data_IF_604004186927
#
_entry.id   IF_604004186927
#
_cell.length_a   1.000
_cell.length_b   1.000
_cell.length_c   1.000
_cell.angle_alpha   90.00
_cell.angle_beta   90.00
_cell.angle_gamma   90.00
#
_symmetry.space_group_name_H-M   'P 1'
#
loop_
_entity.id
_entity.type
_entity.pdbx_description
1 polymer ?
#
# COMPACT_ATOMS: atom_id res chain seq x y z
N UNK A 1 -14.48 -68.07 16.50
CA UNK A 1 -14.08 -68.69 15.47
C UNK A 1 -15.38 -68.80 14.17
N UNK A 2 -15.45 -68.59 12.77
CA UNK A 2 -15.64 -68.79 11.91
C UNK A 2 -16.35 -67.79 10.72
N UNK A 3 -15.49 -67.42 9.79
CA UNK A 3 -15.71 -66.78 8.62
C UNK A 3 -16.72 -67.53 7.71
N UNK A 4 -18.16 -66.74 7.34
CA UNK A 4 -18.59 -67.74 6.39
C UNK A 4 -18.30 -66.57 4.70
N UNK A 5 -17.88 -66.97 3.86
CA UNK A 5 -17.78 -66.55 2.78
C UNK A 5 -18.99 -67.14 1.84
N UNK A 6 -19.87 -65.77 1.38
CA UNK A 6 -20.72 -66.66 0.11
C UNK A 6 -20.34 -65.49 -1.03
N UNK A 7 -19.98 -66.22 -2.11
CA UNK A 7 -20.05 -65.64 -3.32
C UNK A 7 -21.39 -64.77 -4.23
N UNK A 8 -21.14 -63.64 -4.96
CA UNK A 8 -21.56 -63.64 -6.07
C UNK A 8 -22.79 -64.55 -6.78
N UNK A 9 -23.57 -64.11 -7.35
CA UNK A 9 -24.43 -63.82 -8.76
C UNK A 9 -25.56 -62.94 -8.85
N UNK A 10 -25.85 -62.43 -10.05
CA UNK A 10 -27.01 -62.42 -10.99
C UNK A 10 -27.61 -60.81 -10.93
N UNK A 11 -27.08 -59.60 -11.33
CA UNK A 11 -27.63 -58.97 -12.53
C UNK A 11 -29.39 -57.89 -11.94
N UNK A 12 -29.10 -57.06 -12.55
CA UNK A 12 -30.60 -55.78 -13.15
C UNK A 12 -29.64 -54.69 -13.83
N UNK A 13 -29.99 -54.88 -15.38
CA UNK A 13 -29.16 -53.34 -15.69
C UNK A 13 -29.82 -52.29 -15.55
N UNK A 14 -28.78 -51.23 -15.43
CA UNK A 14 -29.43 -49.52 -15.45
C UNK A 14 -30.74 -49.52 -16.15
N UNK A 15 -31.83 -48.59 -15.88
CA UNK A 15 -32.88 -47.80 -16.20
C UNK A 15 -32.32 -46.69 -16.59
N UNK A 16 -31.86 -46.65 -17.86
CA UNK A 16 -32.01 -44.84 -18.62
C UNK A 16 -32.71 -43.98 -17.94
N UNK A 17 -33.05 -42.95 -17.55
CA UNK A 17 -33.76 -42.18 -17.00
C UNK A 17 -33.64 -40.64 -18.12
N UNK A 18 -35.27 -40.23 -18.73
CA UNK A 18 -35.03 -39.43 -19.92
C UNK A 18 -34.75 -38.34 -19.40
N UNK A 19 -34.43 -37.34 -20.23
CA UNK A 19 -33.51 -36.03 -19.65
C UNK A 19 -34.80 -34.94 -20.14
N UNK A 20 -35.36 -34.66 -19.30
CA UNK A 20 -36.37 -33.53 -19.49
C UNK A 20 -35.22 -31.83 -19.95
N UNK A 21 -35.75 -31.42 -20.97
CA UNK A 21 -35.28 -30.75 -21.68
C UNK A 21 -35.41 -29.20 -20.98
N UNK A 22 -34.68 -28.37 -20.22
CA UNK A 22 -34.89 -27.85 -19.54
C UNK A 22 -34.56 -26.82 -20.49
N UNK A 23 -35.93 -25.72 -20.95
CA UNK A 23 -36.12 -24.61 -21.37
C UNK A 23 -35.54 -23.30 -20.77
N UNK A 24 -34.29 -23.41 -21.47
CA UNK A 24 -33.42 -21.47 -20.31
C UNK A 24 -34.06 -20.61 -21.28
N UNK A 25 -34.79 -19.63 -20.26
CA UNK A 25 -35.34 -18.26 -20.27
C UNK A 25 -34.10 -17.39 -20.17
N UNK A 26 -33.54 -16.84 -21.89
CA UNK A 26 -32.78 -15.75 -22.16
C UNK A 26 -32.85 -13.99 -20.89
N UNK A 27 -32.23 -14.57 -19.84
CA UNK A 27 -32.45 -12.97 -19.28
C UNK A 27 -31.56 -12.35 -19.79
N UNK A 28 -31.94 -10.97 -20.74
CA UNK A 28 -31.37 -10.06 -20.90
C UNK A 28 -30.40 -9.33 -19.41
N UNK A 29 -29.28 -9.59 -19.68
CA UNK A 29 -28.24 -9.23 -18.00
C UNK A 29 -27.99 -8.19 -18.86
N UNK A 30 -28.25 -7.33 -18.38
CA UNK A 30 -28.02 -5.69 -18.58
C UNK A 30 -26.90 -5.68 -17.51
N UNK A 31 -25.64 -5.49 -18.37
CA UNK A 31 -24.41 -5.24 -17.72
C UNK A 31 -24.44 -3.87 -16.80
N UNK A 32 -24.19 -4.10 -15.48
CA UNK A 32 -24.28 -2.90 -14.60
C UNK A 32 -22.85 -2.32 -14.58
N UNK A 33 -21.78 -2.54 -15.10
CA UNK A 33 -20.70 -1.71 -15.75
C UNK A 33 -20.78 -2.00 -17.33
N UNK A 34 -19.90 -0.51 -18.13
CA UNK A 34 -19.25 -0.55 -19.35
C UNK A 34 -18.58 -1.49 -19.41
N UNK A 35 -18.45 -2.06 -20.59
CA UNK A 35 -17.30 -3.01 -20.65
C UNK A 35 -16.07 -2.40 -21.38
N UNK A 36 -14.81 -3.33 -21.01
CA UNK A 36 -13.41 -2.60 -21.27
C UNK A 36 -12.87 -2.28 -22.10
N UNK A 37 -13.30 -2.55 -23.04
CA UNK A 37 -13.50 -2.51 -24.79
C UNK A 37 -13.74 -1.00 -25.39
N UNK A 38 -14.98 -0.87 -24.62
CA UNK A 38 -15.47 0.42 -24.19
C UNK A 38 -14.85 1.77 -23.71
N UNK A 39 -14.35 1.51 -22.58
CA UNK A 39 -13.22 2.17 -21.71
C UNK A 39 -12.49 3.44 -22.09
N UNK A 40 -12.91 4.72 -22.20
CA UNK A 40 -12.12 5.61 -22.69
C UNK A 40 -10.74 5.96 -21.80
N UNK A 41 -9.62 6.12 -22.53
CA UNK A 41 -8.59 6.33 -21.44
C UNK A 41 -8.37 7.90 -22.11
N UNK A 42 -8.26 8.86 -21.17
CA UNK A 42 -8.23 10.35 -20.91
C UNK A 42 -6.53 10.87 -21.56
N UNK A 43 -6.71 11.31 -22.52
CA UNK A 43 -5.44 12.08 -23.27
C UNK A 43 -4.60 12.63 -21.99
N UNK A 44 -3.60 12.37 -21.46
CA UNK A 44 -2.98 13.37 -20.37
C UNK A 44 -2.70 14.77 -20.91
N UNK A 45 -2.93 15.56 -21.12
CA UNK A 45 -2.95 16.91 -21.50
C UNK A 45 -1.69 17.80 -20.20
N UNK A 46 -0.81 18.38 -20.48
CA UNK A 46 -0.03 19.25 -19.97
C UNK A 46 -0.74 20.47 -19.42
N UNK A 47 -0.19 20.53 -17.89
CA UNK A 47 -1.25 21.48 -16.77
C UNK A 47 -0.98 23.05 -17.74
N UNK A 48 -2.06 23.68 -17.72
CA UNK A 48 -1.85 24.84 -18.65
C UNK A 48 -0.78 25.80 -17.86
N UNK A 49 -0.43 26.87 -18.57
CA UNK A 49 0.74 27.92 -18.29
C UNK A 49 -0.02 28.72 -17.11
N UNK A 50 -1.30 28.98 -17.31
CA UNK A 50 -2.03 29.58 -16.19
C UNK A 50 -2.48 29.22 -14.76
N UNK A 51 -2.02 27.31 -15.02
CA UNK A 51 -1.79 27.34 -13.12
C UNK A 51 -0.32 26.50 -12.86
N UNK A 52 0.77 27.28 -13.92
CA UNK A 52 1.89 27.36 -13.43
C UNK A 52 2.48 27.79 -12.64
N UNK A 53 2.63 27.85 -11.20
CA UNK A 53 3.61 28.43 -10.75
C UNK A 53 4.83 28.89 -10.74
N UNK A 54 5.40 30.06 -10.87
CA UNK A 54 6.27 30.97 -11.30
C UNK A 54 6.88 30.82 -10.24
N UNK A 55 8.42 30.51 -10.09
CA UNK A 55 9.35 30.94 -8.98
C UNK A 55 10.38 32.40 -9.14
N UNK A 56 9.68 33.04 -8.67
CA UNK A 56 10.43 34.51 -9.13
C UNK A 56 11.28 34.97 -7.92
N UNK A 57 12.02 34.40 -8.01
CA UNK A 57 13.32 34.26 -6.70
C UNK A 57 13.54 35.88 -6.76
N UNK A 58 13.66 37.04 -6.24
CA UNK A 58 14.06 38.40 -5.87
C UNK A 58 15.34 38.36 -5.01
N UNK A 59 16.74 38.32 -5.63
CA UNK A 59 17.37 38.79 -4.66
C UNK A 59 18.07 37.22 -4.04
N UNK A 60 19.25 37.36 -3.03
CA UNK A 60 19.13 36.04 -2.26
C UNK A 60 17.82 35.71 -0.92
N UNK A 61 17.44 35.01 -0.55
CA UNK A 61 16.21 34.74 -0.03
C UNK A 61 16.92 34.58 1.90
N UNK A 62 18.65 34.27 1.56
CA UNK A 62 19.13 34.23 3.08
C UNK A 62 19.56 35.04 3.74
N UNK A 63 20.21 36.38 2.81
CA UNK A 63 20.57 37.45 3.33
C UNK A 63 20.04 37.88 4.63
N UNK A 64 18.32 37.68 4.93
CA UNK A 64 17.98 38.22 6.20
C UNK A 64 18.19 37.44 7.16
N UNK A 65 18.90 36.37 7.04
CA UNK A 65 18.61 35.14 8.05
C UNK A 65 20.01 35.00 9.17
N UNK A 66 19.88 35.09 10.11
CA UNK A 66 20.89 35.13 11.72
C UNK A 66 21.52 34.42 11.32
N UNK A 67 23.05 34.67 11.15
CA UNK A 67 23.98 33.79 11.43
C UNK A 67 24.21 33.01 12.92
N UNK A 68 23.48 31.78 12.43
CA UNK A 68 24.33 30.50 13.91
C UNK A 68 24.88 30.44 13.80
N UNK A 69 25.39 30.29 15.18
CA UNK A 69 27.17 29.61 15.39
C UNK A 69 26.61 27.70 15.46
N UNK A 70 27.76 26.96 14.46
CA UNK A 70 27.78 26.30 14.46
C UNK A 70 27.80 24.93 15.57
N UNK A 71 28.79 25.43 16.32
CA UNK A 71 28.76 24.64 18.06
C UNK A 71 27.88 25.33 19.11
N UNK A 72 26.79 24.24 19.52
CA UNK A 72 25.68 24.30 20.51
C UNK A 72 26.31 24.83 21.54
N UNK A 73 25.88 25.97 22.65
CA UNK A 73 26.37 26.02 23.71
C UNK A 73 26.39 24.87 24.37
N UNK A 74 27.05 24.60 25.73
CA UNK A 74 26.96 23.51 26.83
C UNK A 74 25.45 23.85 27.06
N UNK A 75 25.06 22.01 27.70
CA UNK A 75 23.74 21.36 27.94
C UNK A 75 23.47 22.26 29.50
N UNK A 76 21.97 22.87 29.20
CA UNK A 76 21.68 22.90 30.41
C UNK A 76 20.12 22.30 30.72
N UNK A 77 20.18 21.61 31.96
CA UNK A 77 18.30 20.60 31.82
C UNK A 77 17.58 21.77 31.77
N UNK A 78 16.71 21.92 31.11
CA UNK A 78 15.56 23.03 30.82
C UNK A 78 14.39 22.06 30.66
N UNK A 79 13.49 22.40 31.23
CA UNK A 79 11.77 21.89 31.47
C UNK A 79 11.86 20.48 31.08
N UNK A 80 11.60 20.12 30.09
CA UNK A 80 11.40 18.66 29.42
C UNK A 80 12.78 17.97 29.54
N UNK A 81 13.87 18.45 29.07
CA UNK A 81 15.10 18.14 29.02
C UNK A 81 15.91 17.80 30.21
N UNK A 82 15.86 16.78 30.95
CA UNK A 82 16.61 16.81 32.26
C UNK A 82 17.99 15.38 31.73
N UNK A 83 18.79 15.84 33.15
CA UNK A 83 20.39 15.34 32.60
C UNK A 83 20.06 13.58 32.74
N UNK A 84 19.09 12.71 33.63
CA UNK A 84 18.31 11.67 33.38
C UNK A 84 18.29 11.29 31.61
N UNK A 85 17.68 12.42 30.96
CA UNK A 85 16.96 11.95 29.52
C UNK A 85 18.24 12.46 28.54
N UNK A 86 18.97 13.22 29.13
CA UNK A 86 20.82 13.45 28.27
C UNK A 86 21.46 12.22 28.31
N UNK A 87 21.69 11.74 29.78
CA UNK A 87 22.90 10.33 29.78
C UNK A 87 21.77 9.32 29.12
N UNK A 88 20.74 8.83 29.17
CA UNK A 88 20.00 7.89 28.29
C UNK A 88 20.50 8.15 26.46
N UNK A 89 20.18 9.16 26.10
CA UNK A 89 20.60 9.92 24.78
C UNK A 89 21.92 9.51 24.39
N UNK A 90 22.76 10.00 25.25
CA UNK A 90 24.40 9.78 25.10
C UNK A 90 24.63 7.80 24.94
N UNK A 91 24.33 7.37 26.10
CA UNK A 91 24.26 5.88 25.80
C UNK A 91 23.85 5.46 24.96
N UNK A 92 22.97 5.54 24.11
CA UNK A 92 21.99 4.89 22.81
C UNK A 92 22.80 5.32 21.67
N UNK A 93 23.46 6.56 21.72
CA UNK A 93 23.88 6.93 20.83
C UNK A 93 25.52 6.92 20.80
N UNK A 94 26.14 6.08 21.56
CA UNK A 94 27.39 6.10 22.34
C UNK A 94 28.74 5.65 20.85
N UNK A 95 28.04 5.50 19.83
CA UNK A 95 28.58 5.00 18.20
C UNK A 95 28.57 6.37 17.88
N UNK A 96 29.59 6.95 17.09
CA UNK A 96 29.66 8.66 15.96
C UNK A 96 28.10 8.43 15.53
N UNK A 97 27.43 9.35 16.19
CA UNK A 97 25.64 9.97 15.62
C UNK A 97 25.84 9.94 14.42
N UNK A 98 26.90 11.40 14.13
CA UNK A 98 26.97 11.92 12.85
C UNK A 98 28.04 11.07 12.14
N UNK A 99 28.53 11.28 10.68
CA UNK A 99 28.98 10.81 9.84
C UNK A 99 30.10 11.73 9.50
N UNK A 100 31.66 11.54 9.37
CA UNK A 100 32.45 12.20 8.87
C UNK A 100 32.48 13.61 8.49
N UNK A 101 31.76 13.63 7.19
CA UNK A 101 31.09 14.27 6.21
C UNK A 101 30.68 15.87 6.74
N UNK A 102 29.46 15.07 8.06
CA UNK A 102 28.44 15.96 8.95
C UNK A 102 29.31 17.00 9.85
#
# INVERSE_FOLDING_TARGET
MMNVIYDHEDKAAPKEKKEDLVETRETFVTKKYKPVAQKIRPVYQDLPDKFRIVRDIKGNPLDTLPKLNRTPPDFVPTGHYTDERKEQFDKVHSSDFLWPEE
#
